data_IF_191399013382
#
_entry.id   IF_191399013382
#
_cell.length_a   1.000
_cell.length_b   1.000
_cell.length_c   1.000
_cell.angle_alpha   90.00
_cell.angle_beta   90.00
_cell.angle_gamma   90.00
#
_symmetry.space_group_name_H-M   'P 1'
#
loop_
_entity.id
_entity.type
_entity.pdbx_description
1 polymer ?
#
# COMPACT_ATOMS: atom_id res chain seq x y z
N UNK A 1 -8.61 -0.16 -5.58
CA UNK A 1 -8.81 -0.81 -4.18
C UNK A 1 -9.60 -1.86 -4.17
N UNK A 2 -10.90 -2.49 -4.80
CA UNK A 2 -11.74 -3.15 -4.82
C UNK A 2 -10.97 -4.47 -4.63
N UNK A 3 -10.07 -5.17 -5.54
CA UNK A 3 -8.93 -6.14 -5.23
C UNK A 3 -8.66 -6.30 -3.76
N UNK A 4 -8.09 -5.52 -3.35
CA UNK A 4 -7.12 -5.50 -2.10
C UNK A 4 -8.15 -5.16 -1.31
N UNK A 5 -8.88 -4.28 -0.87
CA UNK A 5 -10.12 -4.75 0.16
C UNK A 5 -10.52 -6.20 -0.13
N UNK A 6 -11.57 -6.78 -1.09
CA UNK A 6 -11.71 -7.84 -1.13
C UNK A 6 -10.58 -9.04 -0.47
N UNK A 7 -9.38 -9.05 -0.69
CA UNK A 7 -8.11 -9.84 -0.53
C UNK A 7 -8.17 -9.23 1.03
N UNK A 8 -7.98 -8.47 1.51
CA UNK A 8 -7.72 -8.41 2.87
C UNK A 8 -8.79 -8.85 3.54
N UNK A 9 -10.01 -8.70 2.96
CA UNK A 9 -11.26 -9.42 4.01
C UNK A 9 -11.99 -10.52 3.41
N UNK A 10 -11.19 -11.44 2.78
CA UNK A 10 -11.51 -12.52 2.16
C UNK A 10 -11.23 -14.26 3.17
N UNK A 11 -11.00 -13.53 4.35
CA UNK A 11 -10.40 -15.06 5.49
C UNK A 11 -9.28 -15.86 4.98
N UNK A 12 -8.97 -16.19 3.93
CA UNK A 12 -7.80 -16.61 3.84
C UNK A 12 -6.89 -16.49 3.95
N UNK A 13 -6.55 -15.46 4.88
CA UNK A 13 -5.17 -15.38 6.30
C UNK A 13 -4.95 -13.94 5.47
N UNK A 14 -3.66 -13.80 6.44
CA UNK A 14 -3.02 -12.20 6.37
C UNK A 14 -2.90 -11.91 4.53
N UNK A 15 -3.12 -10.72 4.45
CA UNK A 15 -2.82 -10.59 3.25
C UNK A 15 -1.62 -9.39 3.10
N UNK A 16 -0.15 -9.65 3.13
CA UNK A 16 0.81 -8.38 2.92
C UNK A 16 0.76 -8.05 1.35
N UNK A 17 0.64 -6.56 1.40
CA UNK A 17 0.48 -5.90 0.36
C UNK A 17 1.94 -4.92 -0.24
N UNK A 18 2.61 -5.14 -1.04
CA UNK A 18 4.20 -4.44 -0.83
C UNK A 18 3.79 -3.49 -2.44
N UNK A 19 3.92 -2.28 -2.59
CA UNK A 19 4.36 -1.62 -3.63
C UNK A 19 6.01 -1.59 -4.51
N UNK A 20 6.03 -1.39 -5.60
CA UNK A 20 7.07 -1.28 -6.20
C UNK A 20 7.00 -0.06 -6.87
N UNK A 21 8.05 0.94 -6.83
CA UNK A 21 7.98 2.40 -7.34
C UNK A 21 9.48 2.80 -7.24
N UNK A 22 9.55 3.86 -8.68
CA UNK A 22 10.91 4.89 -8.70
C UNK A 22 10.62 5.49 -7.33
N UNK A 23 11.64 5.92 -6.69
CA UNK A 23 11.79 6.79 -5.79
C UNK A 23 11.59 8.02 -5.68
N UNK A 24 11.87 8.57 -7.38
CA UNK A 24 11.06 9.68 -7.75
C UNK A 24 9.44 9.96 -8.07
N UNK A 25 8.63 9.00 -7.93
CA UNK A 25 7.71 9.01 -7.81
C UNK A 25 6.85 9.23 -6.38
N UNK A 26 7.77 9.17 -5.29
CA UNK A 26 7.02 9.70 -3.70
C UNK A 26 7.13 11.04 -4.07
N UNK A 27 6.48 11.56 -3.39
CA UNK A 27 5.51 12.88 -3.16
C UNK A 27 4.70 13.20 -1.51
N UNK A 28 5.01 14.36 -0.97
CA UNK A 28 4.53 14.50 0.39
C UNK A 28 3.43 14.20 0.48
N UNK A 29 2.04 14.20 -0.80
CA UNK A 29 0.87 14.21 -0.35
C UNK A 29 0.23 13.27 -1.30
N UNK A 30 -0.61 12.99 -1.45
CA UNK A 30 -1.62 12.26 -2.67
C UNK A 30 -3.15 12.79 -2.42
N UNK A 31 -3.91 13.17 -3.08
CA UNK A 31 -5.45 13.31 -3.25
C UNK A 31 -5.68 11.48 -2.64
N UNK A 32 -6.54 11.42 -1.48
CA UNK A 32 -7.20 10.03 -1.36
C UNK A 32 -8.43 10.06 -0.73
N UNK A 33 -9.28 8.98 -0.74
CA UNK A 33 -10.73 9.20 -0.61
C UNK A 33 -10.84 7.52 0.80
N UNK A 34 -11.95 7.34 1.44
CA UNK A 34 -12.12 6.53 2.35
C UNK A 34 -12.06 5.03 1.79
N UNK A 35 -12.30 4.43 0.13
CA UNK A 35 -12.14 3.47 -0.29
C UNK A 35 -10.57 3.39 -0.97
N UNK A 36 -9.38 4.28 -1.07
CA UNK A 36 -8.24 3.67 -1.12
C UNK A 36 -7.81 2.87 -0.17
N UNK A 37 -6.86 1.78 -0.51
CA UNK A 37 -6.02 0.99 0.26
C UNK A 37 -4.97 1.05 0.14
N UNK A 38 -4.66 1.82 1.26
CA UNK A 38 -2.76 2.07 2.07
C UNK A 38 -2.56 0.54 1.99
N UNK A 39 -1.04 0.31 1.34
CA UNK A 39 0.16 -0.99 1.04
C UNK A 39 0.74 -0.59 2.51
N UNK A 40 1.24 -2.35 2.80
CA UNK A 40 1.74 -2.63 4.14
C UNK A 40 3.33 -1.81 4.03
N UNK A 41 3.52 -2.22 2.81
CA UNK A 41 5.28 -1.67 2.21
C UNK A 41 5.45 -1.01 0.63
N UNK A 42 6.60 -0.01 0.77
CA UNK A 42 6.78 0.68 -0.51
C UNK A 42 8.09 0.29 -0.98
N UNK A 43 8.88 -0.43 -1.19
CA UNK A 43 10.19 -0.57 -1.90
C UNK A 43 10.30 0.22 -3.17
N UNK A 44 11.54 0.86 -3.36
CA UNK A 44 12.53 1.66 -4.51
C UNK A 44 13.15 0.87 -4.53
N UNK A 45 14.24 1.62 -5.96
CA UNK A 45 15.22 1.24 -5.82
C UNK A 45 16.27 2.35 -4.79
N UNK A 46 15.91 2.98 -4.16
CA UNK A 46 16.98 3.83 -2.73
C UNK A 46 16.32 3.07 -1.50
N UNK A 47 15.18 2.49 -1.59
CA UNK A 47 14.89 2.61 0.09
C UNK A 47 13.41 1.57 -0.06
N UNK A 48 13.63 1.26 1.63
CA UNK A 48 12.08 0.61 1.64
C UNK A 48 11.41 1.36 2.88
N UNK A 49 9.83 1.22 2.33
CA UNK A 49 8.91 2.07 3.16
C UNK A 49 8.42 1.19 3.89
N UNK A 50 7.86 1.11 5.60
CA UNK A 50 7.14 0.22 5.84
C UNK A 50 5.48 1.86 6.17
N UNK A 51 4.24 1.28 5.93
CA UNK A 51 3.62 2.08 6.51
C UNK A 51 2.53 1.03 7.70
N UNK A 52 2.48 2.23 9.11
CA UNK A 52 2.08 1.86 9.88
C UNK A 52 0.18 1.48 10.10
N UNK A 53 -0.30 0.58 10.69
CA UNK A 53 -1.38 0.64 10.45
C UNK A 53 -2.19 1.54 11.31
N UNK A 54 -3.21 1.86 10.02
CA UNK A 54 -3.93 3.39 10.90
C UNK A 54 -4.99 2.42 11.81
#
# INVERSE_FOLDING_TARGET
>A
DRTLLSRKHSGEGPVVTVGLAYEAQIVSHVPNDERDIRLDWLITEQNVYRFEPV
#
